data_IF_545280261429
#
_entry.id   IF_545280261429
#
_cell.length_a   1.000
_cell.length_b   1.000
_cell.length_c   1.000
_cell.angle_alpha   90.00
_cell.angle_beta   90.00
_cell.angle_gamma   90.00
#
_symmetry.space_group_name_H-M   'P 1'
#
loop_
_entity.id
_entity.type
_entity.pdbx_description
1 polymer ?
#
# COMPACT_ATOMS: atom_id res chain seq x y z
N UNK A 1 -7.31 14.70 -4.87
CA UNK A 1 -6.22 13.97 -4.84
C UNK A 1 -5.71 14.57 -3.32
N UNK A 2 -5.64 12.94 -2.51
CA UNK A 2 -5.63 12.72 -1.39
C UNK A 2 -4.30 11.84 -1.55
N UNK A 3 -3.43 11.57 -1.02
CA UNK A 3 -2.25 10.65 -0.46
C UNK A 3 -2.24 9.58 0.79
N UNK A 4 -2.10 8.23 -0.21
CA UNK A 4 -2.63 6.99 0.72
C UNK A 4 -1.30 6.04 0.41
N UNK A 5 -1.26 5.77 2.22
CA UNK A 5 -0.13 4.89 1.87
C UNK A 5 -0.60 3.29 2.41
N UNK A 6 -0.60 2.45 1.26
CA UNK A 6 -1.01 0.70 1.92
C UNK A 6 0.10 0.13 2.63
N UNK A 7 -0.31 -0.37 3.73
CA UNK A 7 1.17 -1.26 4.30
C UNK A 7 0.57 -2.55 4.63
N UNK A 8 1.18 -3.13 4.02
CA UNK A 8 1.36 -4.68 3.95
C UNK A 8 2.05 -5.38 4.93
N UNK A 9 1.89 -6.26 6.22
CA UNK A 9 2.64 -7.28 7.07
C UNK A 9 2.94 -8.14 6.58
N UNK A 10 4.25 -8.90 7.01
CA UNK A 10 4.43 -9.84 6.95
C UNK A 10 4.87 -10.44 5.84
N UNK A 11 5.21 -9.68 4.70
CA UNK A 11 5.61 -9.96 3.14
C UNK A 11 7.17 -9.82 3.06
N UNK A 12 7.86 -10.42 2.31
CA UNK A 12 8.86 -10.64 2.54
C UNK A 12 9.74 -11.29 3.44
N UNK A 13 9.65 -11.50 4.40
CA UNK A 13 10.24 -11.96 5.64
C UNK A 13 10.29 -13.95 5.89
N UNK A 14 11.31 -13.58 6.26
CA UNK A 14 11.36 -15.04 6.46
C UNK A 14 11.50 -16.50 5.06
N UNK A 15 11.15 -15.64 4.37
CA UNK A 15 11.32 -16.78 2.88
C UNK A 15 9.48 -16.88 2.83
N UNK A 16 8.43 -16.59 3.26
CA UNK A 16 7.15 -16.75 3.13
C UNK A 16 6.69 -15.57 2.54
N UNK A 17 5.56 -15.87 2.03
CA UNK A 17 4.93 -14.50 1.23
C UNK A 17 5.63 -13.59 0.19
N UNK A 18 7.00 -14.27 -0.60
CA UNK A 18 7.62 -13.47 -1.37
C UNK A 18 6.48 -12.58 -2.24
N UNK A 19 6.56 -11.15 -2.45
CA UNK A 19 6.25 -10.12 -3.33
C UNK A 19 7.05 -9.45 -3.78
N UNK A 20 7.02 -9.85 -5.64
CA UNK A 20 7.44 -9.16 -6.66
C UNK A 20 6.67 -7.89 -6.26
N UNK A 21 7.78 -6.43 -6.31
CA UNK A 21 7.15 -5.29 -6.13
C UNK A 21 6.56 -4.32 -7.25
N UNK A 22 6.83 -4.74 -8.37
CA UNK A 22 5.98 -4.88 -9.75
C UNK A 22 4.95 -5.22 -9.73
N UNK A 23 4.60 -6.92 -9.26
CA UNK A 23 3.10 -7.12 -9.15
C UNK A 23 2.24 -6.34 -8.21
N UNK A 24 2.83 -5.65 -7.11
CA UNK A 24 2.34 -5.07 -6.11
C UNK A 24 1.69 -3.99 -6.62
N UNK A 25 3.07 -2.99 -7.09
CA UNK A 25 2.01 -1.66 -8.18
C UNK A 25 1.55 -1.90 -9.39
N UNK A 26 1.02 -3.43 -9.95
CA UNK A 26 0.35 -3.15 -10.97
C UNK A 26 -1.11 -3.48 -10.42
N UNK A 27 -1.25 -4.60 -9.44
CA UNK A 27 -2.46 -4.00 -8.89
C UNK A 27 -3.12 -3.01 -8.22
N UNK A 28 -2.16 -2.14 -7.68
CA UNK A 28 -2.42 -0.55 -7.51
C UNK A 28 -3.09 0.00 -8.72
N UNK A 29 -2.27 -0.25 -9.55
CA UNK A 29 -2.63 0.28 -10.78
C UNK A 29 -3.69 0.01 -11.68
N UNK A 30 -4.23 -1.35 -11.33
CA UNK A 30 -5.26 -1.92 -11.83
C UNK A 30 -6.80 -1.68 -11.28
N UNK A 31 -6.45 -1.07 -10.05
CA UNK A 31 -7.42 -0.46 -8.94
C UNK A 31 -7.82 1.31 -9.36
N UNK A 32 -6.97 1.89 -10.62
CA UNK A 32 -7.26 3.33 -10.94
C UNK A 32 -6.63 4.08 -10.25
N UNK A 33 -5.36 3.55 -9.14
CA UNK A 33 -4.60 4.28 -8.44
C UNK A 33 -3.45 5.55 -9.19
N UNK A 34 -3.62 6.22 -8.73
CA UNK A 34 -2.48 7.19 -9.64
C UNK A 34 -1.43 7.57 -8.78
N UNK A 35 -0.17 7.37 -9.38
CA UNK A 35 0.78 7.56 -8.64
C UNK A 35 1.64 6.67 -7.41
N UNK A 36 1.63 5.53 -8.12
CA UNK A 36 1.81 4.49 -7.20
C UNK A 36 3.25 4.25 -7.01
N UNK A 37 3.94 4.36 -5.65
CA UNK A 37 5.06 3.82 -5.79
C UNK A 37 5.60 3.12 -4.56
N UNK A 38 6.15 2.28 -4.81
CA UNK A 38 6.46 0.88 -4.01
C UNK A 38 7.85 1.47 -3.40
N UNK A 39 7.79 1.13 -2.26
CA UNK A 39 9.11 1.32 -0.79
C UNK A 39 9.70 0.10 -0.61
N UNK A 40 11.10 -0.32 -0.78
CA UNK A 40 12.32 -1.15 -0.40
C UNK A 40 11.06 -2.77 -0.83
N UNK A 41 11.42 -3.81 0.16
CA UNK A 41 11.00 -5.00 0.10
C UNK A 41 10.06 -5.04 1.17
N UNK A 42 9.73 -4.28 2.16
CA UNK A 42 8.59 -4.22 2.85
C UNK A 42 7.62 -4.09 2.33
N UNK A 43 6.89 -4.29 0.99
CA UNK A 43 5.78 -3.77 0.45
C UNK A 43 4.63 -2.81 0.95
N UNK A 44 5.60 -1.35 1.32
CA UNK A 44 4.98 -0.19 1.89
C UNK A 44 4.40 0.20 0.48
N UNK A 45 3.15 0.53 0.12
CA UNK A 45 2.89 1.28 -1.46
C UNK A 45 2.11 2.65 -1.22
N UNK A 46 2.74 3.74 -1.31
CA UNK A 46 2.36 5.15 -1.60
C UNK A 46 1.40 5.23 -2.99
N UNK A 47 0.17 5.55 -2.77
CA UNK A 47 -0.25 6.11 -3.96
C UNK A 47 -1.60 7.87 -3.98
N UNK A 48 -2.04 7.81 -5.04
CA UNK A 48 -3.03 9.12 -4.95
C UNK A 48 -4.53 8.33 -5.38
N UNK A 49 -5.02 8.58 -4.56
CA UNK A 49 -7.09 8.44 -4.88
C UNK A 49 -7.61 9.68 -5.24
N UNK A 50 -8.52 9.80 -6.07
CA UNK A 50 -9.63 11.05 -6.16
C UNK A 50 -10.40 10.51 -5.22
N UNK A 51 -10.99 9.60 -4.46
CA UNK A 51 -11.67 9.14 -3.74
C UNK A 51 -10.94 9.46 -2.21
N UNK A 52 -11.93 9.95 -1.41
CA UNK A 52 -11.29 10.21 0.15
C UNK A 52 -11.80 9.06 1.02
N UNK A 53 -12.12 8.25 0.82
CA UNK A 53 -12.99 7.54 1.39
C UNK A 53 -11.84 6.53 2.03
N UNK A 54 -11.25 6.26 2.88
CA UNK A 54 -9.73 5.05 3.03
C UNK A 54 -10.63 3.88 3.52
N UNK A 55 -11.72 3.75 3.61
CA UNK A 55 -12.38 2.64 4.17
C UNK A 55 -12.52 1.52 2.79
N UNK A 56 -13.27 2.57 1.62
CA UNK A 56 -13.34 2.05 0.18
C UNK A 56 -12.24 1.66 -0.53
N UNK A 57 -11.52 2.08 -0.45
CA UNK A 57 -10.21 1.60 -0.55
C UNK A 57 -9.24 0.91 -0.22
N UNK A 58 -8.92 0.96 1.21
CA UNK A 58 -8.90 -0.54 1.81
C UNK A 58 -9.87 -1.71 1.62
N UNK A 59 -10.91 -1.54 1.16
CA UNK A 59 -11.88 -2.75 1.07
C UNK A 59 -11.62 -3.39 -0.72
N UNK A 60 -11.47 -2.52 -1.20
CA UNK A 60 -10.96 -2.60 -2.71
C UNK A 60 -9.62 -3.62 -2.23
N UNK A 61 -8.61 -2.95 -2.06
CA UNK A 61 -7.16 -3.21 -2.28
C UNK A 61 -7.43 -4.55 -1.40
N UNK A 62 -8.36 -4.67 -0.41
CA UNK A 62 -8.63 -5.59 0.29
C UNK A 62 -8.71 -7.31 -0.61
N UNK A 63 -9.96 -6.84 -1.49
CA UNK A 63 -10.90 -8.28 -2.81
C UNK A 63 -10.06 -8.35 -3.19
N UNK A 64 -9.00 -7.45 -3.65
CA UNK A 64 -8.31 -7.96 -5.16
C UNK A 64 -6.66 -8.85 -4.37
N UNK A 65 -6.56 -8.26 -3.18
CA UNK A 65 -5.36 -9.08 -2.70
C UNK A 65 -5.85 -9.98 -1.83
N UNK A 66 -6.93 -10.44 -1.40
CA UNK A 66 -6.81 -11.72 -0.64
C UNK A 66 -7.03 -12.60 -2.09
N UNK A 67 -7.37 -12.33 -2.85
CA UNK A 67 -7.36 -13.04 -4.32
C UNK A 67 -5.82 -13.91 -4.09
N UNK A 68 -4.78 -13.27 -3.64
CA UNK A 68 -3.84 -13.72 -3.99
C UNK A 68 -2.59 -14.07 -2.53
N UNK A 69 -3.67 -14.00 -1.45
CA UNK A 69 -3.15 -14.51 0.03
C UNK A 69 -2.16 -13.11 0.88
N UNK A 70 -2.66 -11.70 0.34
CA UNK A 70 -2.03 -10.91 1.36
C UNK A 70 -2.49 -10.71 2.61
N UNK A 71 -1.62 -10.42 3.53
CA UNK A 71 -2.23 -9.86 4.91
C UNK A 71 -1.93 -8.33 4.76
N UNK A 72 -3.27 -7.85 4.47
CA UNK A 72 -3.64 -6.12 4.42
C UNK A 72 -3.37 -5.51 5.64
N UNK A 73 -2.62 -4.41 6.12
CA UNK A 73 -2.61 -4.11 7.79
C UNK A 73 -2.68 -2.53 7.81
N UNK A 74 -3.84 -1.73 7.35
CA UNK A 74 -3.92 -0.45 7.11
C UNK A 74 -3.61 0.71 6.52
N UNK A 75 -4.70 1.39 6.11
CA UNK A 75 -4.46 2.26 4.93
C UNK A 75 -4.01 3.64 5.69
N UNK A 76 -3.24 4.56 5.85
CA UNK A 76 -3.07 5.87 6.27
C UNK A 76 -3.27 6.81 5.57
N UNK A 77 -4.13 7.53 5.67
CA UNK A 77 -4.23 8.93 4.87
C UNK A 77 -3.11 9.80 5.14
N UNK A 78 -2.46 10.27 4.17
CA UNK A 78 -0.99 11.42 4.23
C UNK A 78 -1.61 12.78 4.08
N UNK A 79 -1.87 13.32 5.30
CA UNK A 79 -2.06 14.80 5.03
C UNK A 79 -0.76 15.44 4.00
N UNK A 80 -1.17 16.33 3.21
CA UNK A 80 -0.24 16.86 2.03
C UNK A 80 0.93 17.60 2.98
N UNK A 81 0.96 17.78 4.01
CA UNK A 81 2.15 18.35 4.49
C UNK A 81 3.17 18.23 5.27
N UNK A 82 3.15 16.67 5.48
CA UNK A 82 3.98 15.42 5.73
C UNK A 82 4.73 14.70 4.72
N UNK A 83 6.05 15.44 5.23
CA UNK A 83 7.19 14.53 4.18
C UNK A 83 6.99 13.46 4.24
N UNK A 84 6.77 12.36 3.13
CA UNK A 84 6.37 10.99 3.19
C UNK A 84 7.09 10.18 3.76
N UNK A 85 8.23 10.03 3.71
CA UNK A 85 9.78 9.60 4.08
C UNK A 85 9.77 8.90 5.54
N UNK A 86 9.51 10.14 6.32
CA UNK A 86 9.50 9.57 7.79
C UNK A 86 8.24 8.82 8.19
N UNK A 87 7.64 8.63 7.97
CA UNK A 87 5.93 8.23 8.05
C UNK A 87 6.17 6.69 7.78
N UNK A 88 6.58 6.13 6.76
CA UNK A 88 7.01 4.71 6.07
C UNK A 88 7.62 4.55 6.85
N UNK A 89 8.69 5.05 7.31
CA UNK A 89 9.86 4.63 8.48
C UNK A 89 9.52 3.89 9.45
N UNK A 90 8.40 4.90 10.28
CA UNK A 90 8.30 4.19 11.44
C UNK A 90 7.21 3.25 11.47
N UNK A 91 6.23 2.99 10.36
CA UNK A 91 5.43 1.62 10.59
C UNK A 91 6.19 0.10 10.50
N UNK A 92 7.35 -0.23 10.39
CA UNK A 92 8.14 -0.99 10.27
C UNK A 92 9.37 -0.46 11.93
N UNK A 93 8.93 -1.05 12.77
CA UNK A 93 9.76 -1.19 13.96
C UNK A 93 9.15 -2.34 14.55
#
# INVERSE_FOLDING_TARGET
MTAFVSLFRGINVGGHQKIRMDELKDLHVSLGLKGVVTYIQSGNVVFTSDDADPAQLSGQIEDDSFHRSFLFSLLIIVPTVLTLAPTVCMVNV
#
